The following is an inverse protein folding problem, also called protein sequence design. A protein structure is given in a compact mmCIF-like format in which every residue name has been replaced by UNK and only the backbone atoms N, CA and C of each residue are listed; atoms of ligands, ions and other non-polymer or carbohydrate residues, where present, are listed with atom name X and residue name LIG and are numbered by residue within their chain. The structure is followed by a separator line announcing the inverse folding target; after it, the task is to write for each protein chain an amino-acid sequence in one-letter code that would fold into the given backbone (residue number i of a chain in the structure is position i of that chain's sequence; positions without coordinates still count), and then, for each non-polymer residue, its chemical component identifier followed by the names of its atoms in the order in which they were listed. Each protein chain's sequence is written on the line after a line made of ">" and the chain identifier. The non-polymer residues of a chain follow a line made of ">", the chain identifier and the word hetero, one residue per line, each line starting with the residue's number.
data_IF_068886511372
#
_entry.id   IF_068886511372
#
_cell.length_a   1.000
_cell.length_b   1.000
_cell.length_c   1.000
_cell.angle_alpha   90.00
_cell.angle_beta   90.00
_cell.angle_gamma   90.00
#
_symmetry.space_group_name_H-M   'P 1'
#
loop_
_entity.id
_entity.type
_entity.pdbx_description
1 polymer ?
#
# COMPACT_ATOMS: atom_id res chain seq x y z
N UNK A 1 -10.80 19.44 8.98
CA UNK A 1 -10.28 18.63 7.57
C UNK A 1 -10.76 17.76 7.22
N UNK A 2 -11.92 17.63 6.01
CA UNK A 2 -12.27 16.69 5.66
C UNK A 2 -11.18 15.42 5.10
N UNK A 3 -11.92 14.37 5.32
CA UNK A 3 -11.21 13.38 4.95
C UNK A 3 -10.38 12.87 4.14
N UNK A 4 -9.51 11.98 3.93
CA UNK A 4 -8.77 12.05 2.27
C UNK A 4 -9.57 10.54 1.80
N UNK A 5 -9.39 9.66 2.48
CA UNK A 5 -10.69 8.93 1.76
C UNK A 5 -12.02 8.58 2.88
N UNK A 6 -13.19 8.71 2.19
CA UNK A 6 -14.94 8.14 2.63
C UNK A 6 -15.26 6.89 1.92
N UNK A 7 -15.27 5.96 2.61
CA UNK A 7 -16.05 4.60 2.36
C UNK A 7 -17.49 4.51 2.72
N UNK A 8 -18.58 4.56 2.09
CA UNK A 8 -19.80 4.91 1.69
C UNK A 8 -20.67 3.95 1.32
N UNK A 9 -21.58 2.85 1.96
CA UNK A 9 -22.26 2.15 2.22
C UNK A 9 -21.75 0.76 1.19
N UNK A 10 -20.47 0.68 1.40
CA UNK A 10 -19.62 -0.11 0.49
C UNK A 10 -20.25 -1.82 0.73
N UNK A 11 -20.52 -2.34 -0.27
CA UNK A 11 -21.27 -3.85 -0.47
C UNK A 11 -20.31 -4.79 -1.83
N UNK A 12 -20.30 -5.82 -1.80
CA UNK A 12 -19.81 -6.79 -2.71
C UNK A 12 -20.15 -8.14 -2.10
N UNK A 13 -20.51 -8.41 -3.59
CA UNK A 13 -21.32 -9.86 -3.67
C UNK A 13 -21.50 -10.62 -5.23
N UNK A 14 -20.71 -12.18 -4.39
CA UNK A 14 -20.57 -12.62 -5.76
C UNK A 14 -21.31 -13.58 -5.90
N UNK A 15 -22.29 -13.57 -7.04
CA UNK A 15 -23.54 -14.33 -6.77
C UNK A 15 -24.30 -14.09 -5.62
N UNK A 16 -24.44 -15.33 -5.28
CA UNK A 16 -25.71 -15.64 -3.94
C UNK A 16 -24.60 -15.02 -2.70
N UNK A 17 -23.02 -15.00 -2.56
CA UNK A 17 -22.57 -15.05 -1.74
C UNK A 17 -21.82 -13.57 -1.28
N UNK A 18 -22.30 -12.92 -0.45
CA UNK A 18 -22.02 -11.76 -0.03
C UNK A 18 -20.98 -11.49 1.00
N UNK A 19 -20.03 -10.99 0.47
CA UNK A 19 -18.77 -10.85 1.13
C UNK A 19 -18.45 -9.57 1.89
N UNK A 20 -19.09 -8.44 1.40
CA UNK A 20 -18.93 -7.38 2.23
C UNK A 20 -20.55 -6.29 2.10
N UNK A 21 -21.28 -6.60 3.45
CA UNK A 21 -22.75 -6.44 3.24
C UNK A 21 -23.22 -4.68 3.21
N UNK A 22 -22.17 -4.19 4.34
CA UNK A 22 -22.51 -2.83 4.08
C UNK A 22 -21.31 -1.94 5.40
N UNK A 23 -20.37 -1.58 4.69
CA UNK A 23 -19.09 -1.19 5.27
C UNK A 23 -18.69 0.74 4.75
N UNK A 24 -19.22 1.50 6.12
CA UNK A 24 -18.73 2.81 6.20
C UNK A 24 -17.92 3.30 6.98
N UNK A 25 -16.73 3.90 6.28
CA UNK A 25 -15.82 4.79 7.50
C UNK A 25 -15.14 5.94 6.54
N UNK A 26 -14.20 6.60 7.30
CA UNK A 26 -13.75 7.91 6.62
C UNK A 26 -11.92 7.83 7.16
N UNK A 27 -11.04 8.47 6.74
CA UNK A 27 -9.80 8.26 7.07
C UNK A 27 -9.23 9.65 7.01
N UNK A 28 -8.65 9.87 7.62
CA UNK A 28 -8.47 12.20 7.89
C UNK A 28 -7.02 11.63 7.60
N UNK A 29 -6.66 12.74 6.52
CA UNK A 29 -4.88 13.01 6.33
C UNK A 29 -4.05 12.56 7.52
N UNK A 30 -3.12 12.58 7.47
CA UNK A 30 -1.96 12.32 8.59
C UNK A 30 -2.62 10.98 9.37
N UNK A 31 -2.93 10.37 9.42
CA UNK A 31 -3.48 9.67 10.32
C UNK A 31 -2.75 7.87 9.54
N UNK A 32 -2.63 6.56 10.08
CA UNK A 32 -2.77 5.52 10.18
C UNK A 32 -3.68 4.97 10.73
N UNK A 33 -5.00 4.30 9.83
CA UNK A 33 -6.04 3.65 10.00
C UNK A 33 -5.66 1.99 9.66
N UNK A 34 -6.40 1.48 10.91
CA UNK A 34 -6.27 0.04 10.49
C UNK A 34 -7.49 -0.92 10.21
N UNK A 35 -7.86 -1.78 9.94
CA UNK A 35 -8.80 -2.47 8.97
C UNK A 35 -8.89 -3.67 9.97
N UNK A 36 -9.26 -3.93 11.16
CA UNK A 36 -9.09 -5.11 11.70
C UNK A 36 -10.21 -6.19 11.51
N UNK A 37 -9.95 -7.52 11.69
CA UNK A 37 -11.14 -8.55 11.56
C UNK A 37 -11.27 -9.85 11.81
N UNK A 38 -11.86 -10.63 11.85
CA UNK A 38 -11.40 -12.22 11.96
C UNK A 38 -11.32 -12.61 10.08
N UNK A 39 -10.82 -13.74 9.97
CA UNK A 39 -10.97 -14.05 8.43
C UNK A 39 -11.91 -14.44 7.69
N UNK A 40 -11.97 -14.14 6.67
CA UNK A 40 -13.27 -13.80 6.43
C UNK A 40 -14.46 -12.98 6.44
N UNK A 41 -13.86 -12.11 7.06
CA UNK A 41 -14.71 -11.03 7.27
C UNK A 41 -14.90 -9.41 6.45
N UNK A 42 -14.35 -9.86 5.15
CA UNK A 42 -14.03 -9.23 3.93
C UNK A 42 -13.50 -7.82 3.60
N UNK A 43 -12.47 -8.38 4.70
CA UNK A 43 -11.16 -6.94 4.81
C UNK A 43 -10.24 -7.04 3.64
N UNK A 44 -9.87 -7.82 3.28
CA UNK A 44 -9.38 -8.24 1.65
C UNK A 44 -10.18 -7.34 0.49
N UNK A 45 -11.72 -8.38 0.50
CA UNK A 45 -12.24 -7.63 -0.25
C UNK A 45 -12.74 -5.81 -0.70
N UNK A 46 -12.78 -5.34 0.70
CA UNK A 46 -13.10 -3.93 1.00
C UNK A 46 -11.65 -3.12 0.40
N UNK A 47 -10.49 -3.61 0.90
CA UNK A 47 -9.49 -3.00 0.46
C UNK A 47 -9.39 -2.95 -1.35
N UNK A 48 -9.32 -4.23 -1.90
CA UNK A 48 -9.61 -4.54 -3.20
C UNK A 48 -10.46 -3.63 -3.85
N UNK A 49 -11.68 -3.19 -3.49
CA UNK A 49 -12.35 -2.47 -3.86
C UNK A 49 -12.47 -1.14 -4.05
N UNK A 50 -11.48 -0.03 -2.90
CA UNK A 50 -10.80 0.73 -2.47
C UNK A 50 -9.79 1.09 -3.85
N UNK A 51 -8.83 -0.31 -4.01
CA UNK A 51 -8.08 0.20 -4.62
C UNK A 51 -8.08 0.05 -6.29
N UNK A 52 -9.72 -0.43 -6.62
CA UNK A 52 -10.19 -0.27 -7.83
C UNK A 52 -10.07 -1.71 -8.44
N UNK A 53 -9.48 -2.71 -7.83
CA UNK A 53 -9.24 -3.86 -8.43
C UNK A 53 -10.70 -4.58 -8.47
N UNK A 54 -11.22 -4.69 -7.75
CA UNK A 54 -12.87 -5.51 -7.57
C UNK A 54 -13.81 -4.18 -7.45
N UNK A 55 -14.92 -3.97 -8.87
CA UNK A 55 -15.53 -3.24 -8.28
C UNK A 55 -17.04 -3.32 -7.38
N UNK A 56 -17.18 -2.42 -6.73
CA UNK A 56 -18.24 -2.91 -5.07
C UNK A 56 -19.58 -3.05 -6.69
N UNK A 57 -20.56 -3.67 -5.35
CA UNK A 57 -21.39 -4.07 -6.06
C UNK A 57 -22.99 -2.62 -6.07
N UNK A 58 -22.53 -1.93 -4.92
CA UNK A 58 -23.26 -0.86 -4.42
C UNK A 58 -22.36 -0.25 -3.49
N UNK A 59 -22.77 1.22 -3.14
CA UNK A 59 -22.23 2.17 -2.42
C UNK A 59 -20.96 2.93 -3.13
N UNK A 60 -20.11 3.47 -2.89
CA UNK A 60 -19.11 4.31 -3.37
C UNK A 60 -18.14 4.59 -2.42
N UNK A 61 -16.95 4.91 -2.88
CA UNK A 61 -15.61 5.92 -2.56
C UNK A 61 -15.03 6.85 -2.91
N UNK A 62 -14.88 7.92 -2.41
CA UNK A 62 -14.46 9.00 -2.62
C UNK A 62 -12.71 9.27 -1.92
N UNK A 63 -12.33 10.19 -2.49
CA UNK A 63 -11.23 10.23 -2.64
C UNK A 63 -10.66 12.16 -2.65
N UNK A 64 -10.78 12.92 -1.85
CA UNK A 64 -10.73 14.21 -1.30
C UNK A 64 -12.32 14.18 -1.29
N UNK A 65 -12.98 13.88 -1.22
CA UNK A 65 -14.66 14.77 -1.44
C UNK A 65 -14.94 13.86 -2.59
N UNK A 66 -14.36 13.26 -3.94
CA UNK A 66 -14.33 13.13 -5.31
C UNK A 66 -14.66 11.32 -5.87
N UNK A 67 -15.49 11.28 -6.42
CA UNK A 67 -15.41 9.50 -6.78
C UNK A 67 -13.89 9.46 -7.57
N UNK A 68 -13.83 7.88 -6.03
CA UNK A 68 -12.40 7.23 -6.76
C UNK A 68 -12.10 6.97 -8.18
N UNK A 69 -11.22 7.39 -8.98
CA UNK A 69 -11.21 7.33 -10.40
C UNK A 69 -9.74 6.76 -10.73
N UNK A 70 -9.09 7.10 -12.19
CA UNK A 70 -7.52 7.31 -11.93
C UNK A 70 -7.15 8.18 -11.86
N UNK A 71 -7.13 9.00 -11.38
CA UNK A 71 -6.41 10.01 -10.46
C UNK A 71 -6.20 9.50 -9.25
N UNK A 72 -7.30 9.06 -8.57
CA UNK A 72 -7.15 8.63 -6.89
C UNK A 72 -5.98 7.12 -7.17
N UNK A 73 -6.08 6.65 -8.21
CA UNK A 73 -4.87 5.34 -8.39
C UNK A 73 -3.51 6.00 -8.67
N UNK A 74 -3.00 6.64 -9.70
CA UNK A 74 -2.00 7.57 -9.39
C UNK A 74 -1.60 8.23 -8.37
N UNK A 75 -2.58 8.77 -7.27
CA UNK A 75 -1.97 9.24 -5.98
C UNK A 75 -2.40 8.01 -4.88
N UNK A 76 -2.40 7.27 -5.09
CA UNK A 76 -2.21 5.90 -3.73
C UNK A 76 -1.04 5.42 -4.21
N UNK A 77 -0.31 4.46 -2.76
CA UNK A 77 0.66 3.15 -3.01
C UNK A 77 -0.03 2.08 -2.14
N UNK A 78 0.35 0.87 -3.11
CA UNK A 78 0.16 -0.23 -2.79
C UNK A 78 0.91 -1.16 -2.51
N UNK A 79 0.95 -1.81 -1.36
CA UNK A 79 1.86 -2.85 -0.83
C UNK A 79 1.47 -3.92 -0.55
N UNK A 80 1.10 -4.96 -1.50
CA UNK A 80 -0.02 -6.48 -1.45
C UNK A 80 1.15 -7.12 -0.34
N UNK A 81 0.43 -7.80 0.28
CA UNK A 81 0.55 -9.18 1.09
C UNK A 81 2.16 -9.92 0.17
N UNK A 82 1.41 -10.40 -1.11
CA UNK A 82 2.42 -10.80 -2.09
C UNK A 82 2.60 -10.51 -3.54
N UNK A 83 3.49 -9.66 -3.34
CA UNK A 83 4.49 -9.48 -4.39
C UNK A 83 5.72 -10.04 -4.94
N UNK A 84 5.32 -10.46 -5.88
CA UNK A 84 6.35 -11.10 -6.63
C UNK A 84 7.56 -9.86 -7.34
N UNK A 85 8.47 -9.80 -6.96
CA UNK A 85 9.85 -8.84 -7.44
C UNK A 85 11.01 -10.19 -8.36
N UNK A 86 10.74 -9.79 -9.26
CA UNK A 86 11.92 -10.60 -9.85
C UNK A 86 13.33 -10.55 -9.28
N UNK A 87 13.29 -11.81 -8.77
CA UNK A 87 14.58 -12.43 -7.91
C UNK A 87 15.87 -11.92 -8.33
N UNK A 88 16.31 -12.30 -9.64
CA UNK A 88 17.83 -11.64 -10.52
C UNK A 88 17.59 -9.98 -10.78
N UNK A 89 16.88 -8.88 -10.26
CA UNK A 89 16.93 -7.85 -10.00
C UNK A 89 17.32 -7.27 -8.71
N UNK A 90 18.46 -6.44 -9.14
CA UNK A 90 18.98 -5.60 -7.61
C UNK A 90 17.72 -4.21 -6.85
N UNK A 91 18.32 -4.06 -5.71
CA UNK A 91 17.38 -3.28 -5.05
C UNK A 91 17.29 -2.08 -5.63
N UNK A 92 18.28 -1.24 -6.36
CA UNK A 92 18.06 -0.14 -7.35
C UNK A 92 17.68 -0.53 -8.35
N UNK A 93 17.82 -1.19 -8.85
CA UNK A 93 16.99 -1.53 -10.13
C UNK A 93 15.68 -2.05 -10.38
N UNK A 94 15.16 -2.35 -9.52
CA UNK A 94 13.83 -2.57 -8.96
C UNK A 94 12.78 -1.31 -8.94
N UNK A 95 13.61 -0.76 -7.90
CA UNK A 95 13.16 1.02 -7.60
C UNK A 95 12.94 1.54 -8.80
N UNK A 96 14.48 1.84 -9.90
CA UNK A 96 14.15 2.11 -11.09
C UNK A 96 12.99 1.50 -11.87
N UNK A 97 13.07 0.61 -11.93
CA UNK A 97 11.99 -0.02 -13.09
C UNK A 97 10.23 0.62 -12.54
N UNK A 98 10.21 0.25 -11.46
CA UNK A 98 8.60 1.03 -10.66
C UNK A 98 8.53 2.50 -10.92
N UNK A 99 9.73 3.12 -10.50
CA UNK A 99 9.46 4.45 -11.13
C UNK A 99 9.12 4.85 -12.21
N UNK A 100 9.96 4.23 -13.24
CA UNK A 100 9.17 4.95 -14.71
C UNK A 100 7.86 4.25 -15.11
N UNK A 101 6.96 3.69 -14.24
CA UNK A 101 5.52 3.72 -14.74
C UNK A 101 4.66 4.66 -14.66
N UNK A 102 5.85 6.01 -14.01
CA UNK A 102 4.98 7.02 -13.49
C UNK A 102 5.82 8.09 -14.01
N UNK A 103 4.31 9.69 -14.69
CA UNK A 103 5.29 10.47 -15.29
C UNK A 103 6.52 11.41 -14.74
N UNK A 104 6.20 11.71 -13.26
CA UNK A 104 6.90 12.50 -12.35
C UNK A 104 7.25 12.17 -10.77
N UNK A 105 8.43 10.92 -10.89
CA UNK A 105 8.69 9.93 -9.81
C UNK A 105 9.23 10.98 -8.65
N UNK A 106 9.61 11.02 -7.64
CA UNK A 106 9.99 11.93 -6.44
C UNK A 106 11.68 11.41 -7.08
N UNK A 107 12.48 12.09 -6.44
CA UNK A 107 13.55 11.39 -6.78
C UNK A 107 14.29 10.61 -5.75
N UNK A 108 14.91 8.81 -6.67
CA UNK A 108 15.06 7.76 -6.10
C UNK A 108 16.26 7.97 -4.32
N UNK A 109 16.86 8.58 -4.45
CA UNK A 109 17.86 8.69 -3.38
C UNK A 109 17.19 8.99 -2.08
N UNK A 110 16.10 9.99 -2.24
CA UNK A 110 15.44 10.58 -0.90
C UNK A 110 14.72 9.22 -0.48
N UNK A 111 13.83 8.91 -1.50
CA UNK A 111 13.45 7.79 -1.29
C UNK A 111 14.31 6.25 -0.67
N UNK A 112 15.27 6.19 -1.18
CA UNK A 112 16.14 5.09 -0.65
C UNK A 112 16.69 5.49 0.40
N UNK A 113 16.87 6.57 0.62
CA UNK A 113 17.02 7.29 2.53
C UNK A 113 16.05 6.82 3.84
N UNK A 114 15.13 7.55 2.88
CA UNK A 114 13.73 7.34 3.95
C UNK A 114 13.24 6.46 3.89
N UNK A 115 13.48 5.06 3.28
CA UNK A 115 13.15 3.94 3.82
C UNK A 115 14.69 2.58 4.14
N UNK A 116 15.37 3.54 4.16
CA UNK A 116 17.10 3.07 4.89
C UNK A 116 17.59 1.76 3.79
N UNK A 117 17.35 1.93 2.56
CA UNK A 117 17.89 0.82 1.63
C UNK A 117 19.07 0.85 1.39
N UNK A 118 20.14 1.75 1.91
CA UNK A 118 21.54 2.39 1.32
C UNK A 118 22.37 1.30 1.34
N UNK A 119 22.56 0.42 2.47
CA UNK A 119 23.27 -0.75 2.50
C UNK A 119 23.30 -1.79 1.47
N UNK A 120 22.00 -2.14 0.67
CA UNK A 120 21.96 -3.25 -0.03
C UNK A 120 21.17 -2.70 -1.56
N UNK A 121 21.86 -1.61 -2.06
CA UNK A 121 21.39 -1.64 -3.27
C UNK A 121 21.69 -2.27 -4.12
N UNK A 122 22.75 -2.91 -4.41
CA UNK A 122 23.43 -3.80 -4.77
C UNK A 122 23.32 -5.04 -5.09
N UNK A 123 22.25 -5.90 -3.43
CA UNK A 123 21.80 -6.75 -3.37
C UNK A 123 21.07 -7.01 -4.44
N UNK A 124 20.46 -8.59 -4.68
CA UNK A 124 19.31 -9.32 -5.64
C UNK A 124 18.43 -9.07 -4.96
N UNK A 125 17.20 -8.61 -5.35
CA UNK A 125 15.73 -8.59 -4.66
C UNK A 125 15.42 -10.27 -4.01
N UNK A 126 15.85 -11.41 -4.47
CA UNK A 126 15.67 -12.58 -4.44
C UNK A 126 17.11 -12.82 -3.04
N UNK A 127 17.88 -12.30 -2.48
CA UNK A 127 18.68 -12.59 -1.58
C UNK A 127 18.50 -11.76 -0.05
N UNK A 128 17.66 -10.78 -0.36
CA UNK A 128 17.26 -9.85 0.88
C UNK A 128 16.28 -10.82 1.59
N UNK A 129 16.81 -9.96 3.14
CA UNK A 129 16.25 -10.60 4.61
C UNK A 129 14.82 -10.31 4.21
N UNK A 130 14.13 -10.87 4.93
CA UNK A 130 12.26 -10.61 5.02
C UNK A 130 12.22 -9.08 5.30
N UNK A 131 13.07 -8.53 6.53
CA UNK A 131 12.89 -6.65 6.63
C UNK A 131 13.11 -5.83 5.95
N UNK A 132 14.36 -6.46 5.58
CA UNK A 132 15.30 -5.57 3.84
C UNK A 132 14.12 -5.35 2.71
N UNK A 133 13.24 -7.14 2.24
CA UNK A 133 12.55 -7.18 0.57
C UNK A 133 10.82 -6.16 1.30
N UNK A 134 11.06 -6.09 2.96
CA UNK A 134 9.38 -5.29 2.86
C UNK A 134 9.99 -4.06 2.98
N UNK A 135 10.98 -3.61 3.22
CA UNK A 135 11.44 -1.85 3.04
C UNK A 135 11.41 -1.71 1.86
N UNK A 136 11.93 -2.44 0.72
CA UNK A 136 12.01 -2.05 -0.99
C UNK A 136 10.60 -2.11 -1.44
N UNK A 137 9.60 -2.97 -0.74
CA UNK A 137 8.07 -3.18 -1.12
C UNK A 137 7.29 -1.44 -0.68
N UNK A 138 8.08 -1.28 0.60
CA UNK A 138 7.18 0.08 0.60
C UNK A 138 7.70 1.00 -0.12
N UNK A 139 9.00 0.93 -0.23
CA UNK A 139 9.82 2.18 -1.16
C UNK A 139 9.03 2.00 -2.28
N UNK A 140 9.01 0.71 -3.26
CA UNK A 140 8.02 0.74 -4.17
C UNK A 140 6.21 1.30 -4.67
N UNK A 141 6.37 1.19 -3.12
CA UNK A 141 4.74 1.57 -2.82
C UNK A 141 4.37 2.99 -2.98
N UNK A 142 6.17 3.97 -2.32
CA UNK A 142 5.94 5.17 -2.33
C UNK A 142 6.45 5.97 -3.67
N UNK A 143 6.83 5.37 -4.99
CA UNK A 143 7.46 5.51 -5.99
C UNK A 143 7.07 6.89 -7.05
N UNK A 144 5.31 6.86 -6.33
CA UNK A 144 5.19 8.33 -6.90
C UNK A 144 4.40 9.03 -6.33
N UNK A 145 5.41 9.57 -5.09
CA UNK A 145 4.68 10.31 -4.13
C UNK A 145 3.19 10.11 -3.61
N UNK A 146 2.09 8.88 -3.03
CA UNK A 146 1.20 9.09 -2.98
C UNK A 146 0.38 9.63 -1.94
N UNK A 147 -0.63 10.11 -1.83
CA UNK A 147 -1.27 10.96 -0.98
C UNK A 147 -1.87 9.86 0.03
N UNK A 148 -2.26 8.20 -0.06
CA UNK A 148 -2.32 7.78 0.53
C UNK A 148 -1.75 6.40 0.27
N UNK A 149 -1.22 5.15 1.31
CA UNK A 149 -0.90 4.40 1.16
C UNK A 149 -1.42 2.99 1.75
N UNK A 150 -1.65 1.95 1.36
CA UNK A 150 -2.43 0.72 1.84
C UNK A 150 -1.12 -0.25 1.69
N UNK A 151 -1.29 -1.02 2.92
CA UNK A 151 -0.22 -1.55 3.28
C UNK A 151 -1.44 -3.27 3.84
N UNK A 152 -0.79 -4.32 2.92
CA UNK A 152 -1.67 -5.37 2.86
C UNK A 152 -0.33 -6.37 4.39
N UNK A 153 -0.93 -6.84 5.55
CA UNK A 153 -0.12 -7.00 6.58
C UNK A 153 1.51 -7.08 6.62
N UNK A 154 1.83 -6.00 6.22
CA UNK A 154 3.21 -5.35 6.06
C UNK A 154 4.16 -5.81 6.80
N UNK A 155 3.94 -6.57 7.74
CA UNK A 155 4.64 -7.03 8.79
C UNK A 155 4.79 -8.56 9.25
N UNK A 156 3.89 -9.60 8.38
CA UNK A 156 4.15 -10.64 8.64
C UNK A 156 5.25 -11.66 8.41
N UNK A 157 5.47 -12.43 9.06
CA UNK A 157 6.99 -13.34 9.01
C UNK A 157 7.87 -12.46 9.61
N UNK A 158 8.03 -11.11 9.82
CA UNK A 158 9.00 -10.46 10.30
C UNK A 158 9.43 -10.85 12.16
N UNK A 159 10.67 -10.89 12.28
CA UNK A 159 10.98 -10.92 13.59
C UNK A 159 11.15 -9.61 14.23
N UNK A 160 10.86 -9.93 15.95
CA UNK A 160 10.03 -8.36 16.72
C UNK A 160 10.95 -7.57 15.83
N UNK A 161 12.42 -7.31 15.66
CA UNK A 161 13.43 -6.01 15.70
C UNK A 161 13.07 -5.68 14.26
N UNK A 162 12.55 -6.18 13.20
CA UNK A 162 12.46 -6.17 11.50
C UNK A 162 11.24 -5.18 12.00
N UNK A 163 10.40 -6.00 12.56
CA UNK A 163 8.79 -5.36 12.79
C UNK A 163 8.64 -3.52 13.57
N UNK A 164 9.84 -3.38 14.18
CA UNK A 164 10.13 -2.11 14.88
C UNK A 164 10.36 -1.54 13.86
N UNK A 165 11.55 -1.82 13.51
CA UNK A 165 11.97 -0.91 12.29
C UNK A 165 11.51 -0.49 10.96
N UNK A 166 10.33 -1.70 10.73
CA UNK A 166 9.39 -1.29 9.52
C UNK A 166 8.20 -0.09 10.13
N UNK A 167 7.73 -0.41 11.26
CA UNK A 167 7.03 1.05 12.12
C UNK A 167 7.73 2.22 12.30
N UNK A 168 8.71 2.01 12.66
CA UNK A 168 9.97 3.73 12.67
C UNK A 168 9.69 4.16 11.05
N UNK A 169 10.07 3.38 10.00
CA UNK A 169 10.30 4.21 8.62
C UNK A 169 8.87 4.44 8.40
N UNK A 170 7.96 3.99 8.29
CA UNK A 170 6.70 4.26 8.26
C UNK A 170 6.20 5.93 8.98
N UNK A 171 6.61 5.89 10.50
CA UNK A 171 6.73 6.69 10.95
C UNK A 171 7.05 8.23 10.26
N UNK A 172 8.90 8.10 10.03
CA UNK A 172 9.76 8.71 9.42
C UNK A 172 8.86 9.63 8.08
N UNK A 173 8.43 8.91 7.28
CA UNK A 173 7.81 9.14 6.08
C UNK A 173 6.59 9.90 6.44
N UNK A 174 5.81 10.18 7.58
CA UNK A 174 4.60 10.35 7.76
C UNK A 174 4.39 12.09 8.41
N UNK A 175 6.10 12.01 8.65
CA UNK A 175 6.12 13.53 9.10
C UNK A 175 6.50 14.51 8.45
#
# INVERSE_FOLDING_TARGET
>A
MPPILAVEHLRKQFGQFTAVEDVSFAVRPGICFGLLGPNGAGKTTTIEMIEGITPPTSGQILFKGKPADAHFRERAGIQFQETALPDFLKTREALELFSRFYDNPPPLDDLIKACSLEGYLDQYAGKLSGGQRQRLLLAIALVNDPDIIFLDEPTTGLDPQARRNFWTVIRSIKA
#
